data_IF_316955673385
#
_entry.id   IF_316955673385
#
_cell.length_a   1.000
_cell.length_b   1.000
_cell.length_c   1.000
_cell.angle_alpha   90.00
_cell.angle_beta   90.00
_cell.angle_gamma   90.00
#
_symmetry.space_group_name_H-M   'P 1'
#
loop_
_entity.id
_entity.type
_entity.pdbx_description
1 polymer ?
#
# COMPACT_ATOMS: atom_id res chain seq x y z
N UNK A 1 -3.11 -11.64 8.31
CA UNK A 1 -1.87 -11.61 9.19
C UNK A 1 -0.75 -11.84 8.18
N UNK A 2 -0.70 -12.72 6.90
CA UNK A 2 0.46 -13.09 5.97
C UNK A 2 0.63 -11.71 5.15
N UNK A 3 -0.69 -10.96 5.03
CA UNK A 3 0.09 -9.95 4.10
C UNK A 3 1.74 -9.23 4.77
N UNK A 4 1.91 -9.00 6.19
CA UNK A 4 2.50 -8.34 6.55
C UNK A 4 3.55 -8.91 7.42
N UNK A 5 3.65 -10.35 6.65
CA UNK A 5 5.13 -11.25 7.12
C UNK A 5 6.33 -10.72 6.88
N UNK A 6 6.75 -10.10 5.67
CA UNK A 6 7.71 -9.41 5.32
C UNK A 6 8.23 -10.43 3.90
N UNK A 7 7.87 -11.83 3.73
CA UNK A 7 7.54 -12.50 2.72
C UNK A 7 7.45 -11.90 1.30
N UNK A 8 6.71 -10.89 0.96
CA UNK A 8 5.98 -10.21 0.39
C UNK A 8 6.42 -8.77 -0.04
N UNK A 9 6.31 -8.14 -1.18
CA UNK A 9 6.15 -6.62 -1.47
C UNK A 9 3.97 -6.38 -1.21
N UNK A 10 4.06 -5.14 -0.22
CA UNK A 10 2.93 -4.94 -0.04
C UNK A 10 2.90 -3.40 -1.18
N UNK A 11 1.99 -3.00 -1.62
CA UNK A 11 1.40 -1.95 -2.59
C UNK A 11 0.72 -0.90 -1.54
N UNK A 12 1.20 0.57 -1.84
CA UNK A 12 -0.18 1.34 -0.76
C UNK A 12 -0.60 2.25 -1.80
N UNK A 13 -1.59 3.01 -1.49
CA UNK A 13 -2.85 3.85 -1.69
C UNK A 13 -2.98 4.52 -0.85
N UNK A 14 -2.23 6.29 -1.25
CA UNK A 14 -3.20 6.87 -0.51
C UNK A 14 -4.09 7.65 -0.89
N UNK A 15 -5.32 8.14 -0.29
CA UNK A 15 -6.30 9.15 -0.89
C UNK A 15 -7.05 8.58 -2.39
N UNK A 16 -7.16 7.09 -2.79
CA UNK A 16 -7.48 6.66 -3.80
C UNK A 16 -5.97 6.38 -4.84
N UNK A 17 -5.30 6.82 -5.06
CA UNK A 17 -3.67 6.97 -5.55
C UNK A 17 -2.91 6.49 -5.61
N UNK A 18 -1.84 5.44 -6.42
CA UNK A 18 -1.15 4.32 -5.99
C UNK A 18 0.13 5.81 -5.38
N UNK A 19 1.13 5.22 -4.56
CA UNK A 19 1.68 6.22 -4.21
C UNK A 19 3.21 5.19 -4.22
N UNK A 20 5.03 6.22 -4.31
CA UNK A 20 6.22 5.77 -4.38
C UNK A 20 6.29 4.87 -3.03
N UNK A 21 7.19 4.66 -3.01
CA UNK A 21 7.93 4.35 -1.57
C UNK A 21 8.73 4.82 -0.33
N UNK A 22 8.19 6.41 -0.58
CA UNK A 22 8.34 7.57 0.27
C UNK A 22 7.79 8.39 -0.02
N UNK A 23 6.55 8.61 1.10
CA UNK A 23 5.42 9.17 1.16
C UNK A 23 4.89 10.09 2.35
N UNK A 24 4.38 11.39 2.57
CA UNK A 24 4.19 12.17 3.83
C UNK A 24 2.62 11.72 3.75
N UNK A 25 2.24 11.31 4.78
CA UNK A 25 0.96 11.05 5.61
C UNK A 25 0.65 12.44 6.56
N UNK A 26 -0.89 12.90 6.03
CA UNK A 26 -1.27 14.18 6.91
C UNK A 26 -2.31 13.57 7.43
N UNK A 27 -2.72 14.13 8.84
CA UNK A 27 -4.19 14.03 9.68
C UNK A 27 -5.41 13.97 8.43
N UNK A 28 -6.44 12.44 8.26
CA UNK A 28 -6.99 12.59 7.65
C UNK A 28 -7.11 11.68 6.47
N UNK A 29 -6.16 11.24 6.06
CA UNK A 29 -5.62 10.78 4.58
C UNK A 29 -6.14 9.20 4.99
N UNK A 30 -6.73 8.96 3.68
CA UNK A 30 -7.09 7.38 3.70
C UNK A 30 -6.37 6.42 2.95
N UNK A 31 -5.96 5.62 3.53
CA UNK A 31 -4.47 4.34 3.33
C UNK A 31 -4.99 2.80 3.06
N UNK A 32 -4.75 2.73 1.86
CA UNK A 32 -5.28 1.28 1.65
C UNK A 32 -4.15 0.75 1.38
N UNK A 33 -3.82 -0.92 1.63
CA UNK A 33 -2.76 -1.99 1.38
C UNK A 33 -3.59 -2.54 0.32
N UNK A 34 -2.41 -3.17 -0.63
CA UNK A 34 -3.12 -4.23 -1.78
C UNK A 34 -1.47 -5.42 -1.94
N UNK A 35 -2.07 -6.67 -1.15
CA UNK A 35 -1.42 -7.40 -2.18
C UNK A 35 -0.68 -7.16 -2.90
N UNK A 36 0.46 -8.28 -3.52
CA UNK A 36 1.30 -8.21 -4.80
C UNK A 36 0.13 -8.43 -5.85
N UNK A 37 0.04 -7.24 -6.76
CA UNK A 37 -1.34 -7.62 -7.95
C UNK A 37 -0.55 -8.70 -8.95
N UNK A 38 -0.90 -9.64 -8.97
CA UNK A 38 -0.49 -11.05 -9.88
C UNK A 38 -1.42 -10.93 -11.63
N UNK A 39 -2.13 -9.38 -11.55
CA UNK A 39 -3.12 -9.53 -12.19
C UNK A 39 -2.93 -9.58 -13.57
N UNK A 40 -3.02 -10.38 -14.77
CA UNK A 40 -3.30 -10.68 -15.86
C UNK A 40 -3.78 -11.85 -16.11
#
# INVERSE_FOLDING_TARGET
ADLFSGKQVVRVAINYELVDDIMVLNEGDEVAFFPPVTGG
#
